data_IF_537175177959
#
_entry.id   IF_537175177959
#
_cell.length_a   1.000
_cell.length_b   1.000
_cell.length_c   1.000
_cell.angle_alpha   90.00
_cell.angle_beta   90.00
_cell.angle_gamma   90.00
#
_symmetry.space_group_name_H-M   'P 1'
#
loop_
_entity.id
_entity.type
_entity.pdbx_description
1 polymer ?
#
# COMPACT_ATOMS: atom_id res chain seq x y z
N UNK A 1 92.75 7.45 -8.54
CA UNK A 1 91.27 7.07 -9.04
C UNK A 1 90.99 6.44 -8.00
N UNK A 2 90.85 5.21 -7.47
CA UNK A 2 89.97 4.75 -6.75
C UNK A 2 88.55 5.42 -5.36
N UNK A 3 89.77 6.56 -5.00
CA UNK A 3 88.93 7.64 -3.87
C UNK A 3 87.53 8.62 -4.81
N UNK A 4 87.45 8.50 -6.13
CA UNK A 4 86.57 9.22 -6.52
C UNK A 4 85.20 8.20 -6.53
N UNK A 5 85.39 6.86 -7.12
CA UNK A 5 84.79 5.69 -7.25
C UNK A 5 83.98 5.35 -5.76
N UNK A 6 84.65 5.29 -4.76
CA UNK A 6 84.14 5.31 -3.20
C UNK A 6 83.44 6.75 -3.00
N UNK A 7 83.50 7.77 -3.15
CA UNK A 7 82.76 8.95 -2.89
C UNK A 7 81.32 8.79 -3.63
N UNK A 8 81.55 8.28 -5.07
CA UNK A 8 80.60 8.01 -5.85
C UNK A 8 79.10 7.12 -4.57
N UNK A 9 80.09 5.99 -4.55
CA UNK A 9 79.39 4.74 -4.14
C UNK A 9 78.81 5.45 -2.42
N UNK A 10 79.69 6.28 -2.17
CA UNK A 10 78.74 6.87 -0.81
C UNK A 10 77.86 7.47 -1.06
N UNK A 11 78.05 8.52 -1.72
CA UNK A 11 76.65 9.35 -2.45
C UNK A 11 75.33 8.42 -2.95
N UNK A 12 75.43 7.02 -3.95
CA UNK A 12 74.65 6.21 -4.21
C UNK A 12 74.19 5.54 -2.95
N UNK A 13 74.59 5.01 -2.07
CA UNK A 13 74.76 4.21 -0.80
C UNK A 13 73.24 5.17 0.25
N UNK A 14 73.58 6.59 0.11
CA UNK A 14 73.28 7.06 0.98
C UNK A 14 71.92 7.68 0.29
N UNK A 15 71.20 7.94 -0.74
CA UNK A 15 70.44 7.63 -2.00
C UNK A 15 69.43 6.96 -1.91
N UNK A 16 70.03 5.37 -1.59
CA UNK A 16 69.03 4.60 -1.73
C UNK A 16 68.69 4.30 -0.23
N UNK A 17 69.41 4.80 0.87
CA UNK A 17 68.77 4.49 2.27
C UNK A 17 67.57 6.39 2.59
N UNK A 18 67.77 7.16 1.71
CA UNK A 18 66.77 8.06 1.50
C UNK A 18 65.37 7.47 0.72
N UNK A 19 66.12 7.14 -0.65
CA UNK A 19 64.50 6.41 -1.52
C UNK A 19 64.06 5.33 -0.63
N UNK A 20 64.46 4.08 0.34
CA UNK A 20 63.46 3.28 1.63
C UNK A 20 62.73 4.30 2.07
N UNK A 21 63.65 4.96 2.98
CA UNK A 21 62.51 5.85 3.32
C UNK A 21 61.17 6.49 3.02
N UNK A 22 61.23 6.85 1.63
CA UNK A 22 60.26 7.49 0.69
C UNK A 22 59.12 6.24 0.44
N UNK A 23 59.55 5.08 -0.19
CA UNK A 23 59.19 3.96 -0.15
C UNK A 23 58.41 3.48 1.12
N UNK A 24 59.16 3.82 2.09
CA UNK A 24 58.29 3.15 3.59
C UNK A 24 56.81 3.85 3.56
N UNK A 25 57.42 5.39 3.47
CA UNK A 25 56.19 6.49 3.47
C UNK A 25 55.12 6.22 2.32
N UNK A 26 55.09 5.88 1.51
CA UNK A 26 54.32 5.74 0.74
C UNK A 26 53.80 4.51 0.92
N UNK A 27 54.61 3.33 0.77
CA UNK A 27 53.70 2.35 1.61
C UNK A 27 52.66 2.17 2.57
N UNK A 28 53.06 3.01 3.77
CA UNK A 28 51.96 3.28 4.46
C UNK A 28 50.98 4.07 4.40
N UNK A 29 51.22 5.06 3.34
CA UNK A 29 50.18 6.28 2.69
C UNK A 29 49.13 4.92 1.91
N UNK A 30 49.57 4.11 1.52
CA UNK A 30 48.92 3.54 0.32
C UNK A 30 48.24 2.76 1.27
N UNK A 31 48.49 2.03 1.79
CA UNK A 31 47.56 0.95 3.20
C UNK A 31 46.96 1.97 3.97
N UNK A 32 47.20 3.21 4.41
CA UNK A 32 46.08 4.03 4.99
C UNK A 32 44.85 4.29 4.12
N UNK A 33 44.86 4.74 2.74
CA UNK A 33 43.90 4.87 1.81
C UNK A 33 43.52 3.39 1.39
N UNK A 34 43.82 2.71 0.98
CA UNK A 34 42.99 1.20 1.37
C UNK A 34 42.10 0.80 2.32
N UNK A 35 42.74 0.89 3.54
CA UNK A 35 41.33 0.60 4.94
C UNK A 35 40.66 2.04 4.76
N UNK A 36 40.84 3.35 4.06
CA UNK A 36 39.65 4.08 4.53
C UNK A 36 39.23 4.03 3.45
N UNK A 37 39.10 3.43 2.29
CA UNK A 37 38.36 2.83 1.12
C UNK A 37 37.78 1.67 1.81
N UNK A 38 38.44 0.78 2.26
CA UNK A 38 37.43 -0.59 2.65
C UNK A 38 36.36 0.05 3.86
N UNK A 39 36.82 0.93 4.97
CA UNK A 39 35.75 1.22 5.45
C UNK A 39 34.78 2.16 4.97
N UNK A 40 35.10 2.86 4.23
CA UNK A 40 33.92 3.30 3.21
C UNK A 40 32.89 2.84 2.43
N UNK A 41 33.61 1.69 1.68
CA UNK A 41 32.66 0.62 1.00
C UNK A 41 32.04 -0.45 2.01
N UNK A 42 32.21 -0.73 2.96
CA UNK A 42 31.52 -1.50 4.69
C UNK A 42 30.62 -0.59 5.28
N UNK A 43 30.69 1.35 5.24
CA UNK A 43 29.96 1.64 5.53
C UNK A 43 28.56 1.72 4.78
N UNK A 44 28.87 2.20 3.13
CA UNK A 44 28.19 2.24 1.92
C UNK A 44 27.11 0.73 2.02
N UNK A 45 28.03 -0.34 1.54
CA UNK A 45 27.11 -1.76 2.31
C UNK A 45 26.14 -1.92 3.04
N UNK A 46 26.65 -1.43 4.33
CA UNK A 46 25.73 -1.76 5.85
C UNK A 46 24.35 -1.08 5.36
N UNK A 47 24.67 0.37 4.72
CA UNK A 47 23.53 1.46 4.45
C UNK A 47 22.58 0.62 3.99
N UNK A 48 23.36 0.17 2.68
CA UNK A 48 22.42 -0.29 1.63
C UNK A 48 21.42 -1.39 1.81
N UNK A 49 22.10 -2.03 2.88
CA UNK A 49 21.64 -3.40 3.60
C UNK A 49 20.20 -2.99 4.94
N UNK A 50 20.80 -1.68 5.32
CA UNK A 50 19.22 -1.36 6.01
C UNK A 50 18.14 -0.89 5.16
N UNK A 51 18.65 -0.13 3.97
CA UNK A 51 17.41 1.05 2.99
C UNK A 51 16.73 -0.29 2.76
N UNK A 52 17.64 -1.19 2.31
CA UNK A 52 16.84 -2.28 1.44
C UNK A 52 15.74 -3.19 2.58
N UNK A 53 16.19 -3.95 4.12
CA UNK A 53 14.68 -4.18 4.64
C UNK A 53 14.05 -3.39 5.04
N UNK A 54 14.42 -1.81 5.31
CA UNK A 54 13.36 -0.98 5.73
C UNK A 54 12.26 -1.38 4.47
N UNK A 55 12.77 -0.70 3.27
CA UNK A 55 11.75 -0.96 1.78
C UNK A 55 11.17 -2.55 1.73
N UNK A 56 11.62 -3.34 2.10
CA UNK A 56 10.81 -4.97 2.41
C UNK A 56 9.76 -4.50 3.47
N UNK A 57 9.77 -3.66 4.46
CA UNK A 57 9.24 -4.08 5.95
C UNK A 57 7.94 -2.86 5.32
N UNK A 58 8.04 -1.53 4.41
CA UNK A 58 7.03 -0.82 3.63
C UNK A 58 6.10 -2.00 2.81
N UNK A 59 6.95 -2.68 2.32
CA UNK A 59 6.16 -3.64 1.01
C UNK A 59 5.49 -4.26 1.59
N UNK A 60 5.66 -5.04 3.09
CA UNK A 60 5.17 -5.96 3.94
C UNK A 60 3.93 -5.13 4.51
N UNK A 61 3.54 -4.12 5.04
CA UNK A 61 3.07 -3.05 6.08
C UNK A 61 1.74 -3.56 4.49
N UNK A 62 2.28 -2.20 3.68
CA UNK A 62 1.17 -2.05 2.65
C UNK A 62 0.56 -3.47 1.75
N UNK A 63 1.13 -4.95 1.81
CA UNK A 63 0.72 -5.56 1.03
C UNK A 63 -0.38 -6.20 2.34
N UNK A 64 -0.07 -6.11 3.91
CA UNK A 64 -0.67 -7.14 4.94
C UNK A 64 -1.76 -5.64 5.09
N UNK A 65 -2.60 -4.58 4.27
CA UNK A 65 -3.18 -3.24 4.45
C UNK A 65 -4.24 -4.02 3.05
N UNK A 66 -3.52 -4.08 2.33
CA UNK A 66 -4.50 -4.61 0.93
C UNK A 66 -5.39 -6.14 1.00
N UNK A 67 -4.23 -6.91 1.46
CA UNK A 67 -4.86 -8.28 2.22
C UNK A 67 -6.03 -8.12 3.20
N UNK A 68 -6.48 -7.19 3.73
CA UNK A 68 -7.22 -6.48 4.72
C UNK A 68 -8.40 -6.13 4.39
N UNK A 69 -8.28 -5.16 3.38
CA UNK A 69 -9.04 -4.11 2.71
C UNK A 69 -9.70 -5.54 1.92
N UNK A 70 -9.39 -6.61 1.46
CA UNK A 70 -9.72 -7.06 0.32
C UNK A 70 -10.48 -8.41 1.22
N UNK A 71 -10.34 -9.09 2.21
CA UNK A 71 -10.73 -10.27 3.12
C UNK A 71 -12.17 -9.55 3.86
N UNK A 72 -12.17 -8.04 4.35
CA UNK A 72 -13.32 -7.30 4.77
C UNK A 72 -14.25 -6.95 3.34
N UNK A 73 -13.58 -6.57 2.33
CA UNK A 73 -14.52 -6.64 1.10
C UNK A 73 -15.09 -8.02 0.49
N UNK A 74 -14.77 -8.80 0.58
CA UNK A 74 -14.75 -10.12 0.26
C UNK A 74 -15.80 -10.70 1.59
N UNK A 75 -15.91 -10.44 2.79
CA UNK A 75 -16.92 -11.07 3.86
C UNK A 75 -17.90 -9.92 3.91
N UNK A 76 -18.26 -8.46 3.09
CA UNK A 76 -19.31 -8.06 3.22
C UNK A 76 -20.13 -8.16 1.67
N UNK A 77 -19.53 -8.69 1.10
CA UNK A 77 -20.08 -9.38 -0.50
C UNK A 77 -20.80 -10.63 0.08
N UNK A 78 -19.72 -11.56 0.52
CA UNK A 78 -20.92 -12.64 1.17
C UNK A 78 -22.22 -12.51 1.70
N UNK A 79 -21.88 -11.55 2.49
CA UNK A 79 -23.60 -11.06 3.46
C UNK A 79 -24.14 -10.83 2.27
N UNK A 80 -23.90 -9.71 1.80
CA UNK A 80 -25.18 -9.21 1.21
C UNK A 80 -25.70 -9.96 -0.12
N UNK A 81 -24.77 -11.19 -0.77
CA UNK A 81 -25.60 -12.12 -1.50
C UNK A 81 -26.34 -12.86 -0.96
N UNK A 82 -26.08 -13.32 0.77
CA UNK A 82 -26.88 -13.48 1.41
C UNK A 82 -27.98 -13.18 1.70
N UNK A 83 -28.24 -12.31 1.98
CA UNK A 83 -29.69 -11.01 2.46
C UNK A 83 -30.27 -11.20 1.07
N UNK A 84 -29.78 -10.86 -0.16
CA UNK A 84 -30.57 -11.28 -1.63
C UNK A 84 -31.11 -12.29 -1.43
N UNK A 85 -30.56 -13.79 -1.53
CA UNK A 85 -30.91 -14.69 -1.77
C UNK A 85 -32.21 -15.21 -0.45
N UNK A 86 -32.09 -14.06 0.91
CA UNK A 86 -32.80 -14.62 1.55
C UNK A 86 -34.16 -14.05 2.08
N UNK A 87 -33.72 -13.07 1.33
CA UNK A 87 -34.86 -11.80 1.00
C UNK A 87 -36.01 -12.68 -0.21
N UNK A 88 -35.84 -13.12 -1.38
CA UNK A 88 -36.33 -13.84 -2.25
C UNK A 88 -36.81 -14.78 -1.53
N UNK A 89 -36.37 -15.32 -0.75
CA UNK A 89 -37.11 -16.98 -0.14
C UNK A 89 -38.49 -16.70 1.16
N UNK A 90 -37.94 -15.32 1.85
CA UNK A 90 -38.96 -15.03 3.10
C UNK A 90 -40.24 -14.42 2.10
N UNK A 91 -41.01 -14.91 1.40
CA UNK A 91 -41.89 -14.97 1.16
C UNK A 91 -43.03 -15.95 0.70
N UNK A 92 -42.23 -17.03 0.77
CA UNK A 92 -42.72 -18.72 0.51
C UNK A 92 -43.23 -19.21 1.78
N UNK A 93 -44.07 -19.72 2.08
CA UNK A 93 -44.60 -20.54 2.84
C UNK A 93 -43.85 -22.25 2.80
N UNK A 94 -42.82 -22.35 3.78
CA UNK A 94 -41.95 -23.77 3.76
C UNK A 94 -42.67 -25.04 4.52
N UNK A 95 -42.99 -25.94 3.60
CA UNK A 95 -43.38 -26.96 4.01
C UNK A 95 -42.55 -28.10 4.82
N UNK A 96 -43.33 -28.25 6.06
CA UNK A 96 -42.69 -29.55 6.81
C UNK A 96 -42.35 -31.20 6.27
N UNK A 97 -42.60 -30.74 5.52
CA UNK A 97 -42.22 -32.73 4.11
C UNK A 97 -40.96 -32.42 3.86
N UNK A 98 -40.27 -33.80 3.98
CA UNK A 98 -39.07 -33.73 3.20
C UNK A 98 -39.41 -34.45 1.73
N UNK A 99 -38.64 -33.54 0.38
CA UNK A 99 -37.60 -32.25 0.81
C UNK A 99 -39.04 -31.66 1.07
N UNK A 100 -38.24 -30.12 1.50
CA UNK A 100 -39.03 -29.11 2.04
C UNK A 100 -39.41 -28.39 0.77
N UNK A 101 -40.69 -28.12 0.69
CA UNK A 101 -41.67 -27.08 -0.60
C UNK A 101 -41.38 -25.52 0.13
N UNK A 102 -41.33 -25.22 -1.60
CA UNK A 102 -41.46 -23.44 -0.77
C UNK A 102 -42.90 -23.07 -1.63
N UNK A 103 -44.07 -22.70 -1.22
CA UNK A 103 -45.44 -22.56 -2.29
C UNK A 103 -45.84 -21.14 -1.44
N UNK A 104 -46.62 -20.66 -2.35
CA UNK A 104 -46.73 -19.29 -2.21
C UNK A 104 -48.53 -19.46 -2.73
N UNK A 105 -49.50 -19.63 -2.02
CA UNK A 105 -50.81 -19.60 -2.36
C UNK A 105 -51.65 -18.58 -3.72
N UNK A 106 -51.55 -19.23 -4.56
CA UNK A 106 -52.67 -17.91 -5.38
C UNK A 106 -53.63 -17.33 -4.82
N UNK A 107 -55.03 -17.40 -3.91
CA UNK A 107 -55.09 -17.15 -2.81
C UNK A 107 -55.19 -16.77 -1.41
N UNK A 108 -55.11 -15.79 -0.82
CA UNK A 108 -54.59 -15.93 0.49
C UNK A 108 -56.02 -16.24 1.21
N UNK A 109 -56.01 -16.99 2.24
CA UNK A 109 -56.95 -16.53 3.34
C UNK A 109 -56.55 -15.96 4.45
N UNK A 110 -56.92 -15.00 5.18
CA UNK A 110 -56.64 -14.90 6.98
C UNK A 110 -55.33 -15.40 7.20
N UNK A 111 -55.45 -16.66 7.73
CA UNK A 111 -54.87 -17.58 8.09
C UNK A 111 -53.04 -17.93 7.21
N UNK A 112 -52.84 -17.92 5.64
CA UNK A 112 -51.98 -17.26 5.00
C UNK A 112 -51.79 -16.02 5.06
N UNK A 113 -52.44 -15.15 5.54
CA UNK A 113 -51.81 -14.07 5.42
C UNK A 113 -51.23 -13.97 7.08
N UNK A 114 -51.68 -14.24 7.75
CA UNK A 114 -51.35 -14.46 9.49
C UNK A 114 -49.57 -15.35 9.28
N UNK A 115 -50.11 -16.23 8.79
CA UNK A 115 -48.68 -17.39 8.41
C UNK A 115 -47.75 -16.81 7.56
N UNK A 116 -47.88 -16.01 6.61
CA UNK A 116 -46.65 -15.54 5.86
C UNK A 116 -45.98 -14.32 6.75
N UNK A 117 -47.10 -13.12 7.28
CA UNK A 117 -46.41 -12.67 8.22
C UNK A 117 -45.54 -12.55 9.55
N UNK A 118 -45.98 -13.49 10.23
CA UNK A 118 -45.51 -14.75 11.10
C UNK A 118 -43.75 -15.56 10.49
N UNK A 119 -43.98 -15.62 9.50
CA UNK A 119 -42.70 -16.26 8.63
C UNK A 119 -41.64 -15.08 8.29
N UNK A 120 -42.53 -14.03 7.78
CA UNK A 120 -41.82 -12.83 7.40
C UNK A 120 -40.88 -12.46 8.48
N UNK A 121 -41.27 -12.15 9.94
CA UNK A 121 -40.91 -11.80 11.04
C UNK A 121 -39.57 -12.78 11.42
N UNK A 122 -40.02 -13.80 11.77
CA UNK A 122 -38.95 -15.30 11.75
C UNK A 122 -38.31 -14.95 11.23
N UNK A 123 -37.98 -15.16 10.00
CA UNK A 123 -36.97 -14.49 8.71
C UNK A 123 -36.50 -13.22 9.15
N UNK A 124 -36.76 -12.40 9.37
CA UNK A 124 -36.42 -10.86 9.43
C UNK A 124 -35.36 -11.13 11.30
N UNK A 125 -36.12 -11.92 12.03
CA UNK A 125 -35.28 -12.19 13.16
C UNK A 125 -34.11 -12.38 13.06
N UNK A 126 -34.06 -13.76 12.24
CA UNK A 126 -32.99 -14.43 11.27
C UNK A 126 -31.87 -14.03 11.23
N UNK A 127 -32.18 -12.97 10.25
CA UNK A 127 -31.27 -11.85 9.24
C UNK A 127 -30.67 -10.93 10.05
N UNK A 128 -31.41 -10.55 11.33
CA UNK A 128 -30.70 -9.75 12.34
C UNK A 128 -29.81 -10.17 13.06
N UNK A 129 -30.05 -11.71 13.33
CA UNK A 129 -29.02 -12.88 14.12
C UNK A 129 -27.84 -12.66 13.11
N UNK A 130 -28.01 -12.59 12.05
CA UNK A 130 -26.94 -13.34 11.06
C UNK A 130 -26.04 -12.21 10.45
N UNK A 131 -26.92 -10.60 10.54
CA UNK A 131 -25.97 -9.48 10.62
C UNK A 131 -25.33 -9.51 11.68
N UNK A 132 -25.75 -9.43 12.90
CA UNK A 132 -24.80 -9.32 14.16
C UNK A 132 -23.33 -10.27 13.71
N UNK A 133 -23.74 -11.46 13.70
CA UNK A 133 -22.42 -12.20 13.53
C UNK A 133 -21.44 -12.12 12.40
N UNK A 134 -22.11 -11.23 11.42
CA UNK A 134 -21.22 -10.88 9.91
C UNK A 134 -20.41 -9.76 10.97
N UNK A 135 -20.83 -9.02 11.49
CA UNK A 135 -20.50 -7.65 12.20
C UNK A 135 -19.43 -7.97 13.07
N UNK A 136 -19.49 -8.92 13.71
CA UNK A 136 -18.63 -9.80 14.66
C UNK A 136 -17.35 -10.19 13.81
N UNK A 137 -17.24 -11.06 12.83
CA UNK A 137 -17.03 -11.72 11.70
C UNK A 137 -15.86 -10.71 11.41
N UNK A 138 -16.68 -9.43 10.68
CA UNK A 138 -15.62 -8.23 10.06
C UNK A 138 -14.95 -7.79 11.12
N UNK A 139 -15.02 -7.45 12.27
CA UNK A 139 -14.43 -6.95 13.99
C UNK A 139 -13.30 -7.52 13.99
N UNK A 140 -13.58 -8.70 14.40
CA UNK A 140 -12.35 -10.29 14.56
C UNK A 140 -11.38 -9.80 13.31
N UNK A 141 -11.94 -9.85 12.05
CA UNK A 141 -10.52 -9.62 11.27
C UNK A 141 -9.93 -8.51 11.08
N UNK A 142 -10.92 -6.93 11.66
CA UNK A 142 -10.21 -6.05 11.63
C UNK A 142 -9.14 -5.89 12.55
N UNK A 143 -9.49 -6.02 14.06
CA UNK A 143 -8.45 -6.74 14.74
C UNK A 143 -7.39 -7.64 14.67
N UNK A 144 -7.59 -8.52 14.11
CA UNK A 144 -6.56 -9.91 13.19
C UNK A 144 -5.52 -8.80 13.11
N UNK A 145 -5.94 -8.40 11.51
CA UNK A 145 -4.85 -7.11 11.09
C UNK A 145 -4.13 -6.30 11.77
N UNK A 146 -4.83 -5.63 12.48
CA UNK A 146 -4.81 -4.37 13.05
C UNK A 146 -3.32 -4.82 14.08
N UNK A 147 -3.61 -5.68 14.68
CA UNK A 147 -2.37 -6.03 15.79
C UNK A 147 -1.16 -6.71 14.84
N UNK A 148 -1.73 -7.20 13.42
CA UNK A 148 -0.65 -7.88 12.91
C UNK A 148 0.17 -6.13 11.87
N UNK A 149 -0.68 -5.33 11.84
CA UNK A 149 0.07 -4.12 11.24
C UNK A 149 0.94 -3.20 11.82
N UNK A 150 0.15 -3.27 13.84
CA UNK A 150 1.23 -2.85 14.63
C UNK A 150 2.76 -3.55 14.69
N UNK A 151 2.46 -5.19 14.70
CA UNK A 151 4.15 -5.32 14.83
C UNK A 151 4.76 -5.32 13.78
N UNK A 152 4.71 -5.53 12.58
CA UNK A 152 4.94 -4.63 11.07
C UNK A 152 5.57 -3.15 10.86
N UNK A 153 4.68 -2.26 11.99
CA UNK A 153 4.86 -0.73 11.83
C UNK A 153 6.14 -0.48 12.75
N UNK A 154 5.63 -1.72 14.04
CA UNK A 154 6.89 -1.64 15.23
C UNK A 154 8.32 -2.35 14.25
N UNK A 155 8.47 -3.10 13.88
CA UNK A 155 9.51 -3.83 13.86
C UNK A 155 10.07 -2.33 12.24
N UNK A 156 9.14 -2.07 11.26
CA UNK A 156 9.86 -1.03 10.66
C UNK A 156 10.60 0.61 11.06
N UNK A 157 9.45 1.02 12.74
CA UNK A 157 10.21 2.03 13.25
C UNK A 157 11.47 1.77 14.14
N UNK A 158 11.40 0.16 14.35
CA UNK A 158 12.93 -0.10 14.86
C UNK A 158 14.36 0.01 14.02
N UNK A 159 13.71 -0.70 12.75
CA UNK A 159 14.40 -0.52 11.76
C UNK A 159 15.10 0.94 11.18
N UNK A 160 14.16 1.87 11.42
CA UNK A 160 14.58 3.25 10.51
C UNK A 160 15.43 4.13 12.11
N UNK A 161 15.13 3.79 13.47
CA UNK A 161 15.30 4.22 14.83
C UNK A 161 17.15 3.81 14.48
N UNK A 162 17.45 2.18 14.09
CA UNK A 162 18.71 1.81 13.83
C UNK A 162 19.67 2.44 13.10
N UNK A 163 19.43 3.17 12.14
CA UNK A 163 20.21 3.96 11.03
C UNK A 163 20.53 5.56 12.08
N UNK A 164 19.42 5.85 12.22
CA UNK A 164 19.41 7.15 13.34
C UNK A 164 20.80 7.24 13.90
N UNK A 165 20.45 6.27 14.94
CA UNK A 165 21.39 6.71 16.23
C UNK A 165 23.23 6.12 15.51
N UNK A 166 23.20 5.80 14.38
CA UNK A 166 24.65 5.18 14.15
C UNK A 166 24.52 6.91 13.02
N UNK A 167 23.74 7.31 12.26
CA UNK A 167 24.56 8.37 11.99
C UNK A 167 25.12 10.09 13.13
N UNK A 168 24.26 9.74 14.82
CA UNK A 168 24.19 10.82 15.28
C UNK A 168 25.48 10.78 15.72
N UNK A 169 25.94 9.54 16.41
CA UNK A 169 27.18 9.36 17.27
C UNK A 169 28.86 9.71 16.22
N UNK A 170 28.35 9.57 14.68
CA UNK A 170 29.52 9.74 13.68
C UNK A 170 29.60 11.62 13.64
N UNK A 171 28.65 11.78 13.90
CA UNK A 171 28.45 13.53 14.19
C UNK A 171 29.33 14.24 14.94
N UNK A 172 29.18 13.94 15.83
CA UNK A 172 29.33 14.37 17.53
C UNK A 172 30.76 14.00 17.66
N UNK A 173 31.48 12.91 17.15
CA UNK A 173 32.62 12.73 17.00
C UNK A 173 33.89 13.36 16.20
N UNK A 174 33.12 14.11 15.15
CA UNK A 174 33.78 15.47 14.17
C UNK A 174 33.71 16.68 14.94
N UNK A 175 32.86 17.36 14.97
CA UNK A 175 32.96 18.31 15.82
C UNK A 175 33.67 18.02 17.11
N UNK A 176 34.19 17.51 18.27
CA UNK A 176 35.01 17.47 18.88
C UNK A 176 36.44 17.07 18.76
N UNK A 177 36.75 17.27 17.30
CA UNK A 177 38.19 16.93 17.01
C UNK A 177 38.43 18.00 15.85
N UNK A 178 37.72 18.69 15.04
CA UNK A 178 37.79 19.84 14.54
C UNK A 178 37.96 21.18 15.37
N UNK A 179 37.65 20.99 16.24
CA UNK A 179 38.09 22.28 17.54
C UNK A 179 39.46 22.20 17.89
N UNK A 180 39.82 21.07 18.25
CA UNK A 180 41.12 20.60 18.98
C UNK A 180 42.66 20.82 17.56
N UNK A 181 42.31 21.85 16.90
CA UNK A 181 43.63 21.44 15.73
C UNK A 181 43.59 23.32 15.07
N UNK A 182 42.51 24.15 15.55
CA UNK A 182 43.42 25.11 14.97
C UNK A 182 44.12 26.18 15.42
N UNK A 183 44.62 25.50 16.83
CA UNK A 183 45.70 26.77 17.25
C UNK A 183 47.58 26.98 17.32
N UNK A 184 47.60 25.74 16.20
CA UNK A 184 48.95 25.78 15.92
C UNK A 184 49.65 26.34 14.57
N UNK A 185 48.98 27.07 13.77
CA UNK A 185 49.35 27.75 12.49
C UNK A 185 49.24 29.19 12.04
N UNK A 186 49.41 30.20 13.21
CA UNK A 186 49.20 31.49 13.04
C UNK A 186 50.49 32.03 12.30
N UNK A 187 51.79 31.36 12.41
CA UNK A 187 53.03 32.58 11.85
C UNK A 187 53.81 31.88 10.65
N UNK A 188 53.32 31.26 9.28
CA UNK A 188 53.58 31.04 8.11
C UNK A 188 53.03 31.95 7.11
N UNK A 189 52.86 33.33 6.73
CA UNK A 189 52.63 33.70 5.27
C UNK A 189 51.99 35.03 4.82
N UNK A 190 52.71 36.01 5.59
CA UNK A 190 52.74 37.64 5.31
C UNK A 190 53.85 38.19 4.38
N UNK A 191 53.88 37.36 2.94
CA UNK A 191 54.23 37.89 1.85
C UNK A 191 53.78 37.56 0.43
N UNK A 192 53.10 38.24 0.04
CA UNK A 192 52.65 38.42 -1.56
C UNK A 192 51.66 39.18 -1.82
N UNK A 193 51.72 40.44 -2.31
CA UNK A 193 51.13 41.04 -3.15
C UNK A 193 51.02 40.80 -4.84
N UNK A 194 50.02 41.92 -5.72
CA UNK A 194 50.39 42.00 -6.96
C UNK A 194 50.39 40.10 -7.80
N UNK A 195 50.18 39.85 -8.53
CA UNK A 195 48.76 40.75 -9.93
C UNK A 195 47.83 40.13 -9.94
N UNK A 196 46.68 41.46 -10.48
CA UNK A 196 46.16 42.00 -11.40
C UNK A 196 45.35 40.91 -12.29
N UNK A 197 44.30 41.02 -12.20
CA UNK A 197 43.86 40.97 -13.65
C UNK A 197 43.58 39.40 -14.76
N UNK A 198 42.86 38.37 -14.80
CA UNK A 198 42.20 38.67 -16.38
C UNK A 198 40.93 37.44 -15.91
N UNK A 199 39.73 37.81 -16.46
CA UNK A 199 38.29 37.33 -16.84
C UNK A 199 38.55 36.81 -17.85
N UNK A 200 38.44 35.23 -18.01
CA UNK A 200 38.23 34.75 -19.53
C UNK A 200 36.45 34.67 -19.59
N UNK A 201 36.18 35.56 -20.55
CA UNK A 201 34.53 35.78 -20.68
C UNK A 201 34.10 34.56 -21.81
N UNK A 202 33.92 33.51 -20.81
CA UNK A 202 33.31 32.05 -21.65
C UNK A 202 32.45 32.72 -22.73
N UNK A 203 32.34 32.36 -24.03
CA UNK A 203 31.08 32.49 -24.80
C UNK A 203 30.19 31.59 -24.50
N UNK A 204 28.83 32.42 -25.00
CA UNK A 204 27.69 31.38 -25.13
C UNK A 204 27.65 30.70 -26.38
N UNK A 205 28.23 29.58 -26.59
CA UNK A 205 27.34 28.99 -28.08
C UNK A 205 26.28 28.50 -28.24
N UNK A 206 25.47 28.87 -28.59
CA UNK A 206 24.22 28.87 -28.65
C UNK A 206 24.32 27.40 -29.84
N UNK A 207 23.76 26.50 -29.44
CA UNK A 207 23.06 24.89 -30.13
C UNK A 207 21.63 25.19 -30.56
N UNK A 208 21.60 26.07 -31.54
CA UNK A 208 20.25 25.52 -32.37
C UNK A 208 19.36 24.29 -32.13
N UNK A 209 18.40 24.16 -32.81
CA UNK A 209 17.95 22.25 -33.71
C UNK A 209 18.21 21.43 -33.24
N UNK A 210 17.44 20.66 -32.46
CA UNK A 210 16.75 19.98 -32.47
C UNK A 210 15.36 19.24 -31.76
N UNK A 211 14.21 19.45 -32.51
CA UNK A 211 13.68 18.79 -31.89
C UNK A 211 13.11 17.39 -31.94
N UNK A 212 13.09 16.38 -30.97
CA UNK A 212 12.70 15.12 -31.11
C UNK A 212 10.98 15.48 -32.09
N UNK A 213 11.24 14.28 -33.26
CA UNK A 213 10.03 14.46 -33.80
C UNK A 213 8.59 13.59 -33.00
N UNK A 214 7.71 14.00 -33.01
CA UNK A 214 6.43 13.00 -32.74
C UNK A 214 6.67 11.92 -34.17
N UNK A 215 6.81 10.51 -33.70
CA UNK A 215 6.94 9.64 -34.43
C UNK A 215 6.12 8.56 -33.98
N UNK A 216 4.47 8.99 -34.67
CA UNK A 216 3.63 7.66 -34.82
C UNK A 216 3.67 6.67 -34.87
N UNK A 217 3.60 5.28 -34.09
CA UNK A 217 4.32 4.15 -34.80
C UNK A 217 3.44 3.17 -34.25
N UNK A 218 2.53 2.49 -34.97
CA UNK A 218 1.20 2.09 -34.07
C UNK A 218 2.30 0.13 -34.00
N UNK A 219 2.49 0.23 -33.12
CA UNK A 219 3.10 -1.39 -32.93
C UNK A 219 2.07 -2.12 -32.58
N UNK A 220 1.61 -2.76 -33.27
CA UNK A 220 0.65 -3.22 -33.69
C UNK A 220 1.44 -5.13 -32.40
N UNK A 221 -0.06 -5.50 -31.80
CA UNK A 221 0.46 -6.59 -30.73
C UNK A 221 0.58 -8.02 -31.44
N UNK A 222 2.08 -7.80 -31.31
CA UNK A 222 2.49 -9.63 -31.53
C UNK A 222 2.51 -10.28 -30.48
N UNK A 223 2.35 -11.09 -30.34
CA UNK A 223 2.72 -12.71 -29.54
C UNK A 223 4.03 -12.31 -29.25
N UNK A 224 3.82 -12.45 -28.36
CA UNK A 224 5.61 -13.16 -27.78
C UNK A 224 5.03 -14.18 -27.00
N UNK A 225 4.65 -15.54 -27.81
CA UNK A 225 4.91 -16.35 -27.55
C UNK A 225 5.61 -17.82 -27.08
N UNK A 226 6.45 -17.12 -25.81
CA UNK A 226 7.66 -17.98 -25.23
C UNK A 226 7.41 -19.36 -24.68
N UNK A 227 7.41 -20.09 -26.03
CA UNK A 227 7.94 -21.65 -25.59
C UNK A 227 8.93 -21.42 -24.68
N UNK A 228 8.80 -22.50 -23.67
CA UNK A 228 10.00 -22.83 -22.54
C UNK A 228 9.83 -24.31 -22.88
N UNK A 229 11.01 -24.28 -24.01
CA UNK A 229 11.29 -25.69 -24.06
C UNK A 229 12.10 -26.38 -22.72
N UNK A 230 11.34 -27.19 -22.28
CA UNK A 230 11.54 -28.47 -21.01
C UNK A 230 13.40 -29.11 -21.38
N UNK A 231 13.92 -28.40 -20.89
CA UNK A 231 15.54 -29.06 -20.79
C UNK A 231 15.19 -29.61 -19.35
N UNK A 232 15.56 -30.90 -19.39
CA UNK A 232 15.14 -32.20 -18.83
C UNK A 232 16.68 -31.96 -17.92
N UNK A 233 17.14 -31.05 -16.81
CA UNK A 233 18.19 -31.26 -15.73
C UNK A 233 18.10 -32.43 -14.76
N UNK A 234 18.29 -33.55 -15.58
CA UNK A 234 18.55 -34.69 -14.73
C UNK A 234 20.19 -34.60 -14.06
N UNK A 235 19.82 -34.36 -13.28
CA UNK A 235 21.18 -34.00 -11.88
C UNK A 235 21.27 -35.22 -10.58
N UNK A 236 20.51 -36.62 -11.02
CA UNK A 236 21.08 -37.10 -10.50
C UNK A 236 22.65 -37.73 -9.89
N UNK A 237 22.55 -37.44 -8.31
CA UNK A 237 24.01 -37.59 -7.58
C UNK A 237 23.59 -38.66 -6.74
N UNK A 238 23.34 -40.16 -6.21
CA UNK A 238 23.29 -40.82 -5.13
C UNK A 238 24.59 -41.00 -4.28
N UNK A 239 24.53 -40.37 -3.14
CA UNK A 239 26.09 -40.41 -2.15
C UNK A 239 25.62 -40.68 -0.20
N UNK A 240 25.88 -42.28 -0.69
CA UNK A 240 25.32 -43.22 0.30
C UNK A 240 26.40 -42.60 1.93
N UNK A 241 26.35 -42.27 3.18
CA UNK A 241 26.45 -41.68 3.76
C UNK A 241 26.27 -41.86 5.06
N UNK A 242 26.42 -43.58 5.61
CA UNK A 242 26.12 -43.93 6.58
C UNK A 242 26.85 -43.25 8.15
N UNK A 243 26.30 -43.33 9.23
CA UNK A 243 26.55 -42.73 10.58
C UNK A 243 25.84 -42.59 11.59
N UNK A 244 25.68 -43.66 11.89
CA UNK A 244 24.71 -44.50 13.38
C UNK A 244 25.55 -43.99 14.50
N UNK A 245 25.69 -43.49 15.57
CA UNK A 245 26.48 -43.28 16.83
C UNK A 245 24.77 -43.61 17.51
N UNK A 246 24.90 -44.36 18.54
CA UNK A 246 24.19 -44.60 19.95
C UNK A 246 24.58 -43.40 20.89
N UNK A 247 23.66 -42.98 21.61
CA UNK A 247 23.22 -42.12 22.95
C UNK A 247 22.43 -42.82 23.81
N UNK A 248 22.77 -43.36 24.82
CA UNK A 248 21.93 -43.68 25.57
C UNK A 248 21.07 -43.41 27.14
N UNK A 249 20.12 -43.37 26.74
CA UNK A 249 19.62 -43.91 28.02
C UNK A 249 20.20 -43.59 29.21
N UNK A 250 18.99 -42.75 29.80
CA UNK A 250 18.80 -42.78 31.53
C UNK A 250 17.86 -41.90 31.89
N UNK A 251 16.65 -42.14 32.59
CA UNK A 251 16.38 -43.18 33.26
C UNK A 251 16.50 -42.33 34.55
N UNK A 252 15.47 -41.84 35.64
CA UNK A 252 15.18 -41.56 36.51
C UNK A 252 13.83 -41.98 37.15
N UNK A 253 13.24 -42.39 38.29
CA UNK A 253 11.92 -42.73 38.74
C UNK A 253 10.84 -42.12 38.82
N UNK A 254 9.70 -42.63 39.30
CA UNK A 254 8.65 -41.95 40.42
C UNK A 254 9.27 -42.05 41.86
N UNK A 255 8.52 -41.35 42.94
CA UNK A 255 7.84 -41.57 43.81
C UNK A 255 7.25 -40.31 44.60
N UNK A 256 5.67 -40.24 44.75
CA UNK A 256 5.51 -40.01 46.13
C UNK A 256 4.03 -39.32 46.37
N UNK A 257 3.07 -39.77 47.19
CA UNK A 257 2.42 -39.16 48.15
C UNK A 257 1.16 -37.94 47.57
N UNK A 258 -0.07 -38.26 46.92
CA UNK A 258 -1.38 -38.09 47.85
C UNK A 258 -1.20 -37.23 48.59
N UNK A 259 -2.51 -35.98 48.51
CA UNK A 259 -3.53 -35.70 49.20
C UNK A 259 -4.40 -34.98 48.55
N UNK A 260 -5.79 -34.70 48.36
CA UNK A 260 -6.56 -35.92 49.32
C UNK A 260 -7.67 -35.03 49.54
N UNK A 261 -9.31 -34.91 48.27
CA UNK A 261 -10.80 -34.41 49.02
C UNK A 261 -11.15 -35.26 48.09
N UNK A 262 -12.44 -36.15 49.14
CA UNK A 262 -13.04 -36.59 48.29
C UNK A 262 -14.35 -35.71 48.28
N UNK A 263 -15.73 -36.02 46.96
CA UNK A 263 -16.78 -35.30 47.06
C UNK A 263 -17.09 -36.03 45.37
N UNK A 264 -18.10 -37.21 45.73
CA UNK A 264 -18.84 -38.01 45.30
C UNK A 264 -20.47 -36.99 44.26
N UNK A 265 -20.33 -37.68 43.23
CA UNK A 265 -21.85 -37.44 42.54
C UNK A 265 -22.01 -38.32 41.75
N UNK A 266 -22.86 -39.88 41.84
CA UNK A 266 -23.49 -40.38 41.53
C UNK A 266 -23.58 -40.00 40.03
N UNK A 267 -23.60 -40.90 38.26
CA UNK A 267 -24.56 -40.90 37.24
C UNK A 267 -24.23 -41.91 36.64
N UNK A 268 -25.62 -42.70 36.51
CA UNK A 268 -25.36 -44.11 35.77
C UNK A 268 -25.10 -44.32 34.65
N UNK A 269 -25.00 -45.21 34.11
CA UNK A 269 -24.36 -45.76 32.59
C UNK A 269 -25.44 -45.11 31.37
N UNK A 270 -24.83 -44.97 30.07
CA UNK A 270 -25.44 -46.34 29.00
C UNK A 270 -24.28 -46.61 28.56
N UNK A 271 -24.41 -48.11 28.13
CA UNK A 271 -22.88 -48.46 27.29
C UNK A 271 -23.65 -48.53 25.45
N UNK A 272 -23.72 -47.88 24.84
CA UNK A 272 -23.61 -48.30 23.38
C UNK A 272 -22.11 -48.56 22.67
N UNK A 273 -21.67 -49.92 22.24
CA UNK A 273 -20.69 -50.25 21.88
C UNK A 273 -20.82 -49.78 19.91
N UNK A 274 -19.73 -49.82 19.30
CA UNK A 274 -19.64 -49.79 17.67
C UNK A 274 -18.88 -49.60 17.19
N UNK A 275 -17.84 -50.80 17.00
CA UNK A 275 -16.96 -50.95 15.92
C UNK A 275 -17.31 -51.05 14.64
N UNK A 276 -16.89 -49.93 13.41
CA UNK A 276 -16.80 -50.00 12.00
C UNK A 276 -15.51 -49.81 11.89
N UNK A 277 -14.13 -50.37 11.58
CA UNK A 277 -13.54 -49.78 10.43
C UNK A 277 -13.52 -50.23 9.60
N UNK A 278 -13.38 -49.10 7.86
CA UNK A 278 -13.63 -49.49 7.01
C UNK A 278 -12.81 -48.34 6.31
N UNK A 279 -11.47 -48.70 5.46
CA UNK A 279 -10.86 -49.21 4.32
C UNK A 279 -11.20 -48.50 3.44
N UNK A 280 -9.87 -47.95 2.79
CA UNK A 280 -9.42 -47.52 1.84
C UNK A 280 -10.07 -47.39 0.63
N UNK A 281 -10.67 -46.25 -0.09
CA UNK A 281 -11.65 -45.96 -1.16
C UNK A 281 -10.08 -45.72 -1.91
N UNK A 282 -9.20 -45.80 -2.92
CA UNK A 282 -8.74 -44.83 -3.63
C UNK A 282 -9.49 -44.74 -4.90
N UNK A 283 -9.88 -43.58 -5.32
CA UNK A 283 -10.50 -43.10 -5.96
C UNK A 283 -9.84 -42.12 -7.92
N UNK A 284 -9.76 -42.75 -8.40
CA UNK A 284 -9.26 -42.33 -9.97
C UNK A 284 -9.92 -41.10 -10.17
N UNK A 285 -9.74 -39.83 -9.77
CA UNK A 285 -10.33 -38.82 -10.62
C UNK A 285 -9.69 -38.49 -12.17
N UNK A 286 -10.95 -39.19 -12.45
CA UNK A 286 -10.86 -38.76 -14.45
C UNK A 286 -11.04 -37.42 -14.64
N UNK A 287 -10.11 -37.14 -15.55
CA UNK A 287 -10.12 -35.99 -16.08
C UNK A 287 -11.22 -35.51 -17.44
N UNK A 288 -12.39 -35.17 -16.78
CA UNK A 288 -13.42 -35.09 -17.79
C UNK A 288 -13.22 -33.68 -18.31
N UNK A 289 -12.33 -33.21 -19.93
CA UNK A 289 -12.67 -31.99 -20.48
C UNK A 289 -13.64 -31.59 -20.98
N UNK A 290 -14.80 -30.98 -20.67
CA UNK A 290 -15.54 -29.95 -21.68
C UNK A 290 -15.49 -29.31 -22.79
N UNK A 291 -15.33 -30.82 -23.77
CA UNK A 291 -14.75 -29.75 -25.14
C UNK A 291 -15.49 -28.76 -25.97
N UNK A 292 -15.46 -27.74 -26.43
CA UNK A 292 -15.81 -26.76 -27.35
C UNK A 292 -17.45 -27.06 -27.77
N UNK A 293 -18.15 -25.89 -27.99
CA UNK A 293 -19.48 -25.41 -28.08
C UNK A 293 -19.69 -24.06 -28.59
N UNK A 294 -18.83 -23.93 -29.89
CA UNK A 294 -19.03 -22.85 -30.75
C UNK A 294 -19.71 -23.27 -31.82
N UNK A 295 -20.91 -22.33 -31.66
CA UNK A 295 -22.07 -22.78 -33.01
C UNK A 295 -22.81 -21.06 -32.63
N UNK A 296 -23.06 -19.81 -33.86
CA UNK A 296 -24.19 -19.79 -34.53
C UNK A 296 -25.26 -18.62 -33.82
N UNK A 297 -24.60 -17.48 -33.57
CA UNK A 297 -25.86 -16.46 -33.64
C UNK A 297 -26.14 -16.90 -35.43
N UNK A 298 -27.78 -16.21 -35.73
CA UNK A 298 -27.60 -14.86 -36.89
C UNK A 298 -29.42 -14.48 -36.47
N UNK A 299 -29.01 -13.33 -37.70
CA UNK A 299 -30.13 -12.47 -38.08
C UNK A 299 -31.52 -12.08 -37.58
N UNK A 300 -31.06 -10.30 -37.03
CA UNK A 300 -31.92 -8.96 -37.52
C UNK A 300 -33.14 -9.86 -38.67
N UNK A 301 -34.10 -9.39 -37.96
CA UNK A 301 -34.94 -8.21 -38.69
C UNK A 301 -35.61 -7.33 -37.82
N UNK A 302 -36.26 -6.11 -38.01
CA UNK A 302 -37.08 -5.91 -39.43
C UNK A 302 -37.83 -6.00 -39.04
N UNK A 303 -38.98 -5.16 -38.72
CA UNK A 303 -40.44 -4.78 -39.10
C UNK A 303 -40.75 -3.28 -38.38
N UNK A 304 -42.01 -2.79 -39.12
CA UNK A 304 -42.10 -1.77 -38.80
C UNK A 304 -43.87 -1.85 -38.01
N UNK A 305 -43.99 -0.48 -37.37
CA UNK A 305 -45.49 0.55 -37.47
C UNK A 305 -46.78 -0.60 -36.77
N UNK A 306 -47.40 -0.41 -36.05
CA UNK A 306 -48.31 1.15 -35.95
C UNK A 306 -49.01 1.84 -34.79
N UNK A 307 -48.80 2.74 -34.81
CA UNK A 307 -50.17 4.07 -34.45
C UNK A 307 -50.91 3.68 -32.74
N UNK A 308 -51.00 5.14 -31.83
CA UNK A 308 -52.14 5.26 -31.57
C UNK A 308 -52.30 4.92 -29.92
N UNK A 309 -53.12 5.36 -28.89
CA UNK A 309 -53.76 6.65 -28.39
C UNK A 309 -53.36 7.49 -27.13
N UNK A 310 -53.59 8.14 -26.73
CA UNK A 310 -53.61 9.36 -25.40
C UNK A 310 -52.48 10.11 -25.31
N UNK A 311 -52.72 11.51 -25.25
CA UNK A 311 -53.60 12.61 -24.58
C UNK A 311 -53.33 12.38 -23.33
N UNK A 312 -52.54 12.91 -22.62
CA UNK A 312 -53.39 14.06 -21.44
C UNK A 312 -52.35 15.44 -21.57
N UNK A 313 -53.01 16.41 -21.05
CA UNK A 313 -52.75 17.50 -20.84
C UNK A 313 -52.53 18.31 -19.42
N UNK A 314 -51.49 19.27 -19.31
CA UNK A 314 -51.78 20.45 -18.40
C UNK A 314 -50.27 21.20 -18.35
N UNK A 315 -49.54 22.01 -18.37
CA UNK A 315 -50.27 23.49 -18.38
C UNK A 315 -49.76 24.57 -17.21
N UNK A 316 -48.70 25.38 -17.47
CA UNK A 316 -48.11 26.24 -16.46
C UNK A 316 -46.74 27.71 -17.85
N UNK A 317 -46.93 28.35 -18.38
CA UNK A 317 -46.68 29.51 -17.97
C UNK A 317 -45.38 30.06 -17.35
N UNK A 318 -44.65 30.54 -17.52
CA UNK A 318 -44.32 31.42 -18.36
C UNK A 318 -44.43 32.75 -18.19
N UNK A 319 -43.53 33.85 -17.93
CA UNK A 319 -42.93 34.99 -18.26
C UNK A 319 -42.29 35.72 -17.18
N UNK A 320 -41.12 36.35 -17.98
CA UNK A 320 -40.41 37.42 -18.35
C UNK A 320 -40.13 38.07 -16.80
N UNK A 321 -39.23 39.54 -17.37
CA UNK A 321 -38.31 40.19 -18.05
C UNK A 321 -36.95 40.89 -18.16
N UNK A 322 -36.53 41.83 -19.12
CA UNK A 322 -35.43 43.10 -18.69
C UNK A 322 -35.30 43.68 -17.76
N UNK A 323 -34.16 44.01 -17.52
CA UNK A 323 -33.37 45.05 -18.25
C UNK A 323 -32.02 45.29 -17.62
N UNK A 324 -31.01 45.83 -17.98
CA UNK A 324 -30.59 46.97 -18.94
C UNK A 324 -28.78 47.18 -19.01
N UNK A 325 -28.12 47.56 -19.82
CA UNK A 325 -26.97 47.90 -20.12
C UNK A 325 -26.06 48.32 -18.88
N UNK A 326 -24.83 48.31 -18.88
CA UNK A 326 -23.83 49.66 -18.67
C UNK A 326 -22.44 49.66 -19.40
N UNK A 327 -21.91 50.62 -19.68
CA UNK A 327 -20.29 50.38 -19.68
C UNK A 327 -19.09 50.73 -19.24
N UNK A 328 -17.92 50.38 -19.82
CA UNK A 328 -16.60 51.12 -19.88
C UNK A 328 -15.73 49.85 -19.24
N UNK A 329 -14.26 50.47 -19.53
CA UNK A 329 -12.69 50.23 -19.04
C UNK A 329 -12.14 49.08 -19.56
N UNK A 330 -10.92 49.30 -19.93
CA UNK A 330 -10.04 48.80 -19.97
C UNK A 330 -8.50 49.27 -18.93
N UNK A 331 -8.09 48.71 -17.76
CA UNK A 331 -7.00 48.04 -18.26
C UNK A 331 -6.62 46.19 -17.87
N UNK A 332 -5.64 46.04 -18.32
CA UNK A 332 -4.25 46.18 -18.89
C UNK A 332 -3.00 46.16 -18.25
N UNK A 333 -2.67 44.91 -17.57
CA UNK A 333 -1.58 45.03 -17.28
C UNK A 333 -0.86 43.89 -17.18
N UNK A 334 0.00 43.28 -17.47
CA UNK A 334 0.64 42.19 -17.39
C UNK A 334 1.53 41.85 -16.13
N UNK A 335 1.40 39.96 -16.34
CA UNK A 335 3.04 39.87 -15.58
C UNK A 335 2.95 38.10 -16.13
N UNK A 336 4.08 37.23 -16.25
CA UNK A 336 4.07 36.41 -16.91
C UNK A 336 4.40 35.57 -15.43
N UNK A 337 3.74 34.67 -15.20
CA UNK A 337 4.74 33.54 -14.45
C UNK A 337 3.91 32.24 -14.41
N UNK A 338 5.57 31.02 -14.75
CA UNK A 338 4.85 30.19 -15.48
C UNK A 338 4.79 28.50 -14.18
N UNK A 339 4.30 27.82 -14.47
CA UNK A 339 3.93 26.82 -13.63
C UNK A 339 4.98 25.68 -13.04
N UNK A 340 4.95 25.03 -12.00
CA UNK A 340 5.45 23.34 -12.04
C UNK A 340 5.13 22.97 -10.60
N UNK A 341 5.25 21.80 -10.19
CA UNK A 341 4.85 21.14 -9.05
C UNK A 341 4.02 21.61 -8.07
N UNK A 342 2.72 21.00 -7.54
CA UNK A 342 2.56 20.12 -7.36
C UNK A 342 3.38 18.59 -6.14
N UNK A 343 3.19 18.32 -5.31
CA UNK A 343 2.89 17.27 -4.52
C UNK A 343 2.22 18.05 -3.00
N UNK A 344 0.50 17.38 -2.91
CA UNK A 344 0.27 16.28 -2.63
C UNK A 344 0.58 15.90 -1.25
N UNK A 345 -0.06 15.60 0.12
CA UNK A 345 -0.08 15.20 1.11
C UNK A 345 -1.51 15.01 1.54
N UNK A 346 -2.71 14.60 1.56
CA UNK A 346 -4.08 14.06 1.89
C UNK A 346 -3.47 13.60 3.47
N UNK A 347 -3.86 14.16 4.63
CA UNK A 347 -3.77 13.83 5.87
C UNK A 347 -5.22 13.82 6.20
N UNK A 348 -5.94 13.11 6.28
CA UNK A 348 -7.47 13.41 6.81
C UNK A 348 -7.22 13.17 8.35
N UNK A 349 -7.69 14.28 9.23
CA UNK A 349 -7.45 14.68 10.60
C UNK A 349 -8.89 15.03 10.84
N UNK A 350 -9.52 14.20 11.40
CA UNK A 350 -10.90 14.84 12.26
C UNK A 350 -11.04 15.35 13.53
N UNK A 351 -10.51 16.95 12.94
CA UNK A 351 -10.78 17.74 13.82
C UNK A 351 -12.28 18.26 14.14
N UNK A 352 -12.62 19.10 15.21
CA UNK A 352 -13.90 19.67 15.40
C UNK A 352 -14.74 19.77 14.55
N UNK A 353 -16.57 19.60 14.65
CA UNK A 353 -17.49 20.43 13.72
C UNK A 353 -17.38 21.74 14.02
N UNK A 354 -16.94 22.54 15.14
CA UNK A 354 -16.52 24.03 14.85
C UNK A 354 -15.50 24.76 13.81
N UNK A 355 -14.64 23.92 13.89
CA UNK A 355 -13.12 24.19 13.03
C UNK A 355 -13.24 23.90 11.71
N UNK A 356 -13.84 23.40 11.52
CA UNK A 356 -14.39 22.79 10.18
C UNK A 356 -14.90 24.28 9.60
N UNK A 357 -16.09 24.61 10.51
CA UNK A 357 -16.71 25.93 10.10
C UNK A 357 -15.87 27.51 10.10
N UNK A 358 -14.84 26.95 10.63
CA UNK A 358 -14.15 28.12 10.88
C UNK A 358 -12.66 28.25 10.13
N UNK A 359 -12.30 27.12 9.21
CA UNK A 359 -11.60 26.17 8.01
C UNK A 359 -11.97 27.42 6.90
N UNK A 360 -13.53 27.26 6.59
CA UNK A 360 -14.34 27.66 5.03
C UNK A 360 -14.33 29.55 5.11
N UNK A 361 -14.40 29.82 6.27
CA UNK A 361 -13.53 31.66 5.36
C UNK A 361 -12.65 31.99 5.62
N UNK A 362 -11.53 31.42 5.53
CA UNK A 362 -9.75 31.04 5.26
C UNK A 362 -9.63 30.53 3.95
N UNK A 363 -10.37 29.53 3.27
CA UNK A 363 -10.25 29.35 1.93
C UNK A 363 -9.72 30.23 1.06
N UNK A 364 -9.44 29.91 -0.06
CA UNK A 364 -9.76 31.36 -1.47
C UNK A 364 -11.17 30.81 -2.69
N UNK A 365 -10.97 32.37 -2.80
CA UNK A 365 -12.26 32.14 -3.76
C UNK A 365 -11.87 30.61 -4.94
N UNK A 366 -11.02 30.59 -5.22
CA UNK A 366 -10.93 29.48 -6.17
C UNK A 366 -11.40 27.87 -5.22
N UNK A 367 -10.44 27.54 -3.84
CA UNK A 367 -11.07 26.15 -3.56
C UNK A 367 -12.40 26.22 -3.39
N UNK A 368 -12.94 27.66 -2.50
CA UNK A 368 -14.81 27.75 -2.50
C UNK A 368 -15.26 27.44 -3.76
N UNK A 369 -15.32 27.58 -5.01
CA UNK A 369 -15.86 27.67 -5.70
C UNK A 369 -15.57 25.84 -6.27
N UNK A 370 -14.59 25.70 -6.12
CA UNK A 370 -14.32 24.13 -6.44
C UNK A 370 -14.83 23.01 -5.71
N UNK A 371 -15.15 23.83 -4.12
CA UNK A 371 -15.86 22.66 -3.06
C UNK A 371 -17.67 23.00 -3.42
N UNK A 372 -17.86 24.16 -3.66
CA UNK A 372 -19.61 24.71 -4.28
C UNK A 372 -20.18 23.52 -5.50
N UNK A 373 -18.49 23.86 -6.51
CA UNK A 373 -18.94 22.74 -7.91
C UNK A 373 -18.72 21.31 -7.65
N UNK A 374 -17.57 20.71 -6.60
CA UNK A 374 -18.34 19.32 -6.22
C UNK A 374 -20.00 19.06 -5.31
N UNK A 375 -20.24 19.92 -4.91
CA UNK A 375 -21.76 19.88 -3.51
C UNK A 375 -22.45 20.02 -5.12
N UNK A 376 -22.30 20.59 -6.44
CA UNK A 376 -23.43 21.07 -7.47
C UNK A 376 -23.81 22.35 -7.40
N UNK A 377 -23.59 23.50 -6.34
CA UNK A 377 -24.27 24.22 -5.73
C UNK A 377 -23.53 25.38 -6.67
N UNK A 378 -24.08 26.33 -6.78
CA UNK A 378 -23.49 27.66 -7.60
C UNK A 378 -22.71 28.53 -7.43
N UNK A 379 -21.64 28.62 -8.14
CA UNK A 379 -20.71 29.29 -8.06
C UNK A 379 -20.36 31.06 -8.13
N UNK A 380 -21.33 31.40 -8.49
CA UNK A 380 -21.37 33.19 -9.01
C UNK A 380 -21.85 33.56 -7.75
N UNK A 381 -21.09 34.64 -7.42
CA UNK A 381 -21.11 35.85 -5.85
C UNK A 381 -19.38 35.95 -6.07
N UNK A 382 -20.12 36.95 -4.71
CA UNK A 382 -18.52 37.63 -3.91
C UNK A 382 -18.45 36.42 -3.35
N UNK A 383 -16.79 36.73 -2.47
CA UNK A 383 -16.45 35.33 -1.27
C UNK A 383 -17.22 35.47 -0.11
N UNK A 384 -17.98 35.79 0.33
CA UNK A 384 -18.99 35.88 1.48
C UNK A 384 -20.12 35.10 1.56
N UNK A 385 -20.69 35.78 -0.03
CA UNK A 385 -21.90 34.30 -0.48
C UNK A 385 -21.25 33.36 -0.85
N UNK A 386 -20.17 33.11 -1.04
CA UNK A 386 -20.18 31.53 -1.77
C UNK A 386 -19.49 30.90 -0.26
N UNK A 387 -18.54 31.97 0.67
CA UNK A 387 -18.51 31.62 2.22
C UNK A 387 -20.34 30.71 2.92
N UNK A 388 -21.13 31.46 3.19
CA UNK A 388 -22.39 31.35 3.44
C UNK A 388 -22.99 30.14 2.70
N UNK A 389 -23.04 30.14 1.16
CA UNK A 389 -23.74 28.98 0.40
C UNK A 389 -22.80 27.82 1.13
N UNK A 390 -21.37 27.46 1.16
CA UNK A 390 -21.08 26.09 1.64
C UNK A 390 -21.11 26.01 3.38
N UNK A 391 -21.60 26.99 4.43
CA UNK A 391 -21.57 27.02 5.87
C UNK A 391 -23.34 26.26 5.63
N UNK A 392 -24.23 27.22 4.60
CA UNK A 392 -25.19 26.33 5.36
C UNK A 392 -25.98 24.98 4.47
N UNK A 393 -24.78 24.59 2.93
CA UNK A 393 -24.87 22.98 2.80
C UNK A 393 -24.11 22.30 3.67
N UNK A 394 -23.25 22.93 4.48
CA UNK A 394 -22.62 21.37 5.61
C UNK A 394 -24.07 21.67 6.75
N UNK A 395 -24.27 22.22 7.02
CA UNK A 395 -25.36 22.74 7.90
C UNK A 395 -26.63 21.55 8.02
N UNK A 396 -27.13 21.84 6.58
CA UNK A 396 -28.10 20.65 5.99
C UNK A 396 -27.52 19.48 5.49
N UNK A 397 -26.51 18.72 5.56
CA UNK A 397 -26.13 17.39 5.62
C UNK A 397 -25.96 16.87 6.64
N UNK A 398 -25.65 17.60 7.69
CA UNK A 398 -25.61 17.24 8.85
C UNK A 398 -27.22 16.82 9.61
N UNK A 399 -28.35 17.62 9.12
CA UNK A 399 -29.81 17.63 9.96
C UNK A 399 -30.09 16.28 9.16
N UNK A 400 -29.57 15.73 7.80
CA UNK A 400 -30.09 14.53 7.08
C UNK A 400 -29.58 13.33 6.76
N UNK A 401 -29.12 13.07 8.39
CA UNK A 401 -28.63 11.86 8.31
C UNK A 401 -28.84 10.68 9.78
#
# INVERSE_FOLDING_TARGET
MFGALMGHLGKAKRQIEKDTDLFKRQGTKQQEAEQREKMQSQNLENRARQEAEVARLEALVGRAELDQSEQVARAKLEHLQTVRKSESQSKFLVTIASPPLCYLPAKHTKETEDLVAASMEAHEAKMKALSQSHDEKIRKLEVEFSTKLEKLRAELAVAKKGEKVKSSNKKTLREKKDEEMDDEDEDMGRSSKHAKQHKPKRQETARDHRKPRENDSDRATKSSEMEVEDEESVSGSEAEGESATEARSNGEENDDKTAGVEAASDGEEERVASPHATANGSGDNMEVVPSNRDASSPRKAEEKEAAKTGENSLKRSAQTADEKDEDGAKPGLREDTKPAAEEDAGAETEESKEDAAAHVDKMKVTELRAELKKRGLDTKGLKAKLVQRLKEAMQGEDESK
#
